data_IF_057131469186
#
_entry.id   IF_057131469186
#
_cell.length_a   1.000
_cell.length_b   1.000
_cell.length_c   1.000
_cell.angle_alpha   90.00
_cell.angle_beta   90.00
_cell.angle_gamma   90.00
#
_symmetry.space_group_name_H-M   'P 1'
#
loop_
_entity.id
_entity.type
_entity.pdbx_description
1 polymer ?
#
# COMPACT_ATOMS: atom_id res chain seq x y z
N UNK A 1 -19.22 55.04 -10.23
CA UNK A 1 -18.12 54.64 -9.34
C UNK A 1 -18.10 53.00 -8.95
N UNK A 2 -18.11 52.03 -9.86
CA UNK A 2 -17.55 50.45 -9.73
C UNK A 2 -16.41 49.93 -9.23
N UNK A 3 -16.77 49.49 -7.72
CA UNK A 3 -16.09 49.28 -6.99
C UNK A 3 -15.98 47.90 -7.17
N UNK A 4 -14.44 47.43 -7.71
CA UNK A 4 -13.51 46.31 -7.58
C UNK A 4 -13.70 45.53 -6.07
N UNK A 5 -14.27 44.38 -6.21
CA UNK A 5 -13.84 43.75 -4.88
C UNK A 5 -12.70 42.85 -5.42
N UNK A 6 -11.51 42.65 -4.99
CA UNK A 6 -10.74 41.65 -4.98
C UNK A 6 -10.96 40.49 -3.68
N UNK A 7 -11.62 39.48 -4.44
CA UNK A 7 -11.61 38.28 -4.04
C UNK A 7 -9.86 37.63 -3.31
N UNK A 8 -9.47 37.45 -2.10
CA UNK A 8 -8.31 37.71 -1.75
C UNK A 8 -8.35 35.78 -1.60
N UNK A 9 -8.33 34.93 -2.82
CA UNK A 9 -8.24 33.40 -2.81
C UNK A 9 -6.85 33.30 -1.70
N UNK A 10 -7.12 33.28 -0.24
CA UNK A 10 -6.52 32.22 0.61
C UNK A 10 -6.08 31.24 0.39
N UNK A 11 -4.80 31.41 -0.26
CA UNK A 11 -4.04 29.40 -0.71
C UNK A 11 -4.15 29.07 0.71
N UNK A 12 -4.98 28.24 1.39
CA UNK A 12 -4.55 27.23 2.12
C UNK A 12 -3.01 26.36 1.91
N UNK A 13 -2.10 27.02 2.57
CA UNK A 13 -1.01 26.53 2.51
C UNK A 13 -1.50 24.99 3.61
N UNK A 14 -1.24 24.42 3.49
CA UNK A 14 -1.19 22.80 3.76
C UNK A 14 0.40 22.66 4.26
N UNK A 15 0.62 23.80 5.49
CA UNK A 15 2.03 24.28 6.28
C UNK A 15 1.60 22.96 7.36
N UNK A 16 2.78 22.14 7.13
CA UNK A 16 2.94 21.28 8.27
C UNK A 16 3.13 21.93 9.99
N UNK A 17 2.10 21.67 10.71
CA UNK A 17 1.72 22.36 11.59
C UNK A 17 2.09 20.97 12.91
N UNK A 18 3.20 21.38 13.84
CA UNK A 18 3.96 20.83 14.53
C UNK A 18 3.20 21.09 15.79
N UNK A 19 2.34 20.24 16.95
CA UNK A 19 2.26 18.71 17.12
C UNK A 19 1.46 18.16 15.91
N UNK A 20 1.71 16.94 14.86
CA UNK A 20 0.46 16.28 14.25
C UNK A 20 1.26 14.88 14.12
N UNK A 21 -0.03 14.23 15.17
CA UNK A 21 0.16 13.02 15.66
C UNK A 21 -0.05 11.59 14.25
N UNK A 22 -0.88 12.19 13.52
CA UNK A 22 -0.35 11.38 12.01
C UNK A 22 0.85 11.21 11.36
N UNK A 23 0.93 12.49 11.03
CA UNK A 23 2.89 12.23 10.43
C UNK A 23 3.27 11.74 11.79
N UNK A 24 3.86 11.95 12.63
CA UNK A 24 4.81 11.86 13.71
C UNK A 24 4.43 9.94 13.70
N UNK A 25 3.39 9.57 13.98
CA UNK A 25 3.03 7.86 13.40
C UNK A 25 3.91 7.18 11.89
N UNK A 26 3.45 7.74 11.15
CA UNK A 26 4.54 7.87 9.55
C UNK A 26 5.01 7.97 10.01
N UNK A 27 5.96 8.88 10.38
CA UNK A 27 7.89 8.98 10.29
C UNK A 27 8.06 7.92 11.53
N UNK A 28 7.59 7.09 12.47
CA UNK A 28 8.03 6.13 13.53
C UNK A 28 7.78 5.00 12.92
N UNK A 29 6.98 4.66 11.92
CA UNK A 29 6.90 3.43 11.19
C UNK A 29 8.02 3.36 9.78
N UNK A 30 7.86 4.70 9.13
CA UNK A 30 9.00 4.49 8.16
C UNK A 30 10.56 4.56 8.73
N UNK A 31 10.86 5.06 9.70
CA UNK A 31 12.33 5.63 9.84
C UNK A 31 13.21 5.47 11.25
N UNK A 32 11.87 5.23 12.40
CA UNK A 32 12.22 4.89 13.83
C UNK A 32 12.41 3.22 13.86
N UNK A 33 13.17 2.90 12.94
CA UNK A 33 13.65 1.53 13.21
C UNK A 33 14.69 1.68 14.52
N UNK A 34 14.18 1.53 15.99
CA UNK A 34 15.17 1.45 17.03
C UNK A 34 15.80 -0.19 17.23
N UNK A 35 17.02 0.12 17.68
CA UNK A 35 17.69 -1.40 18.30
C UNK A 35 16.96 -1.97 19.42
N UNK A 36 16.59 -3.18 18.66
CA UNK A 36 15.89 -3.83 19.47
C UNK A 36 14.34 -4.19 19.91
N UNK A 37 13.87 -3.22 18.21
CA UNK A 37 12.33 -3.23 18.62
C UNK A 37 12.14 -3.54 17.08
N UNK A 38 10.87 -4.94 16.94
CA UNK A 38 10.61 -4.92 15.91
C UNK A 38 9.52 -4.47 14.97
N UNK A 39 10.56 -3.18 14.68
CA UNK A 39 9.81 -2.53 13.14
C UNK A 39 9.13 -3.30 11.98
N UNK A 40 8.11 -3.01 11.28
CA UNK A 40 8.20 -3.56 9.90
C UNK A 40 9.29 -4.14 8.81
N UNK A 41 10.42 -3.24 8.85
CA UNK A 41 11.68 -3.74 8.55
C UNK A 41 12.19 -5.40 8.91
N UNK A 42 11.69 -5.83 10.12
CA UNK A 42 12.15 -6.53 10.85
C UNK A 42 11.74 -7.82 9.88
N UNK A 43 10.62 -7.98 9.26
CA UNK A 43 9.65 -9.08 8.80
C UNK A 43 10.52 -9.10 7.33
N UNK A 44 10.54 -8.16 6.65
CA UNK A 44 11.31 -8.76 5.26
C UNK A 44 12.75 -8.68 5.57
N UNK A 45 13.46 -8.55 6.86
CA UNK A 45 15.15 -9.03 6.98
C UNK A 45 15.31 -10.48 7.70
N UNK A 46 15.63 -11.52 6.61
CA UNK A 46 16.62 -11.39 4.95
C UNK A 46 15.45 -11.24 4.17
N UNK A 47 15.81 -10.25 3.15
CA UNK A 47 15.03 -10.67 2.11
C UNK A 47 14.15 -11.80 1.35
N UNK A 48 14.99 -12.65 1.51
CA UNK A 48 14.41 -14.06 1.05
C UNK A 48 13.74 -15.13 2.12
N UNK A 49 13.43 -14.58 3.46
CA UNK A 49 12.92 -15.13 4.19
C UNK A 49 11.47 -15.12 4.36
N UNK A 50 10.57 -16.21 5.34
CA UNK A 50 9.14 -16.28 5.43
C UNK A 50 8.82 -16.73 6.52
N UNK A 51 8.72 -15.62 7.71
CA UNK A 51 7.91 -15.74 8.63
C UNK A 51 7.76 -14.39 9.61
N UNK A 52 6.96 -14.25 10.60
CA UNK A 52 6.69 -13.28 11.81
C UNK A 52 8.17 -13.22 12.69
N UNK A 53 8.80 -14.61 13.23
CA UNK A 53 9.58 -14.79 14.16
C UNK A 53 10.58 -15.46 13.63
N UNK A 54 11.72 -15.43 13.07
CA UNK A 54 12.81 -16.28 12.63
C UNK A 54 12.53 -17.44 11.60
N UNK A 55 12.53 -16.88 10.07
CA UNK A 55 11.96 -17.59 9.05
C UNK A 55 12.69 -18.34 8.35
N UNK A 56 12.13 -19.43 7.68
CA UNK A 56 12.76 -20.09 6.99
C UNK A 56 12.91 -20.20 5.60
N UNK A 57 14.04 -20.02 5.03
CA UNK A 57 14.00 -19.97 3.15
C UNK A 57 13.43 -21.19 2.65
N UNK A 58 12.08 -20.57 2.22
CA UNK A 58 11.37 -21.81 1.89
C UNK A 58 10.75 -21.41 0.18
N UNK A 59 11.59 -20.60 -0.26
CA UNK A 59 11.61 -20.20 -1.74
C UNK A 59 10.15 -19.23 -1.74
N UNK A 60 9.51 -19.07 -0.91
CA UNK A 60 8.52 -17.32 -0.61
C UNK A 60 9.23 -16.44 0.45
N UNK A 61 9.07 -15.16 0.53
CA UNK A 61 9.19 -14.35 1.24
C UNK A 61 7.97 -12.92 1.30
N UNK A 62 8.18 -12.35 2.40
CA UNK A 62 6.99 -11.78 2.74
C UNK A 62 7.27 -10.64 2.24
N UNK A 63 8.57 -10.07 1.68
CA UNK A 63 8.38 -8.94 0.81
C UNK A 63 8.00 -9.21 -0.82
N UNK A 64 8.00 -10.33 -0.56
CA UNK A 64 7.39 -10.66 -2.13
C UNK A 64 6.01 -10.68 -2.24
N UNK A 65 5.34 -11.13 -0.66
CA UNK A 65 3.67 -11.33 -0.63
C UNK A 65 3.70 -9.77 -0.19
N UNK A 66 3.88 -9.06 -0.17
CA UNK A 66 3.79 -7.31 0.50
C UNK A 66 3.52 -6.66 -0.91
N UNK A 67 4.28 -6.76 -1.70
CA UNK A 67 4.56 -6.06 -3.00
C UNK A 67 3.59 -6.63 -4.02
N UNK A 68 3.00 -8.41 -4.01
CA UNK A 68 2.13 -8.78 -4.52
C UNK A 68 0.64 -8.08 -3.86
N UNK A 69 0.77 -7.96 -2.57
CA UNK A 69 -0.83 -7.64 -2.42
C UNK A 69 -1.01 -5.89 -2.44
N UNK A 70 0.23 -5.21 -2.56
CA UNK A 70 0.10 -3.98 -2.99
C UNK A 70 -0.70 -3.42 -4.44
N UNK A 71 0.34 -4.36 -5.28
CA UNK A 71 -0.22 -4.20 -6.39
C UNK A 71 -1.41 -4.74 -6.98
N UNK A 72 -2.00 -5.87 -6.39
CA UNK A 72 -2.99 -6.25 -6.36
C UNK A 72 -4.21 -4.85 -6.09
N UNK A 73 -4.29 -4.49 -4.41
CA UNK A 73 -5.25 -3.75 -4.41
C UNK A 73 -5.38 -2.45 -5.54
N UNK A 74 -3.78 -2.11 -5.76
CA UNK A 74 -3.99 -0.75 -6.42
C UNK A 74 -4.11 -1.02 -7.93
N UNK A 75 -3.92 -2.59 -8.77
CA UNK A 75 -4.32 -2.28 -9.97
C UNK A 75 -5.82 -2.31 -10.37
N UNK A 76 -6.75 -2.22 -9.62
CA UNK A 76 -8.01 -2.11 -9.75
C UNK A 76 -8.36 -0.72 -10.16
N UNK A 77 -7.49 0.47 -9.99
CA UNK A 77 -7.67 1.90 -10.09
C UNK A 77 -8.33 2.31 -11.21
N UNK A 78 -9.64 2.66 -11.22
CA UNK A 78 -10.07 3.52 -12.35
C UNK A 78 -10.14 5.10 -12.26
N UNK A 79 -9.55 5.33 -13.35
CA UNK A 79 -9.73 7.10 -13.95
C UNK A 79 -10.99 7.50 -13.96
N UNK A 80 -11.82 6.92 -14.43
CA UNK A 80 -12.98 7.72 -15.69
C UNK A 80 -13.90 7.59 -14.20
N UNK A 81 -14.38 6.78 -13.31
CA UNK A 81 -15.40 6.78 -11.78
C UNK A 81 -14.14 7.25 -11.02
N UNK A 82 -12.87 7.16 -10.86
CA UNK A 82 -12.41 7.57 -9.79
C UNK A 82 -12.26 6.15 -8.33
N UNK A 83 -12.57 5.13 -8.86
CA UNK A 83 -12.92 4.33 -7.64
C UNK A 83 -11.12 2.91 -8.03
N UNK A 84 -11.25 2.14 -6.85
CA UNK A 84 -10.34 1.46 -6.28
C UNK A 84 -8.85 1.98 -6.35
N UNK A 85 -7.57 1.60 -6.43
CA UNK A 85 -6.41 1.89 -6.04
C UNK A 85 -5.97 1.73 -4.58
N UNK A 86 -4.71 2.27 -4.38
CA UNK A 86 -3.89 1.84 -3.04
C UNK A 86 -4.92 2.07 -1.72
N UNK A 87 -6.06 1.62 -1.41
CA UNK A 87 -7.45 1.88 -0.20
C UNK A 87 -7.51 0.54 0.53
N UNK A 88 -6.54 -0.35 0.46
CA UNK A 88 -7.02 -1.68 1.54
C UNK A 88 -7.97 -2.15 0.96
N UNK A 89 -8.97 -2.16 -0.23
CA UNK A 89 -10.00 -3.11 -0.20
C UNK A 89 -9.47 -4.85 -0.61
N UNK A 90 -8.04 -4.62 -0.93
CA UNK A 90 -7.64 -6.28 -0.80
C UNK A 90 -8.22 -7.17 0.35
N UNK A 91 -8.01 -6.11 1.94
CA UNK A 91 -8.64 -6.60 2.68
C UNK A 91 -10.05 -7.55 2.99
N UNK A 92 -10.92 -7.27 1.70
CA UNK A 92 -12.07 -8.01 1.81
C UNK A 92 -12.36 -9.53 1.18
N UNK A 93 -13.11 -10.29 1.71
CA UNK A 93 -12.81 -11.86 1.68
C UNK A 93 -13.15 -12.45 -0.03
N UNK A 94 -14.39 -11.11 -0.15
CA UNK A 94 -14.94 -11.59 -1.60
C UNK A 94 -13.89 -10.84 -2.31
N UNK A 95 -12.60 -9.93 -2.28
CA UNK A 95 -12.28 -9.60 -2.89
C UNK A 95 -10.94 -10.73 -3.51
N UNK A 96 -10.69 -11.80 -1.97
CA UNK A 96 -9.34 -12.60 -2.38
C UNK A 96 -9.95 -13.79 -2.72
N UNK A 97 -10.87 -13.60 -2.72
CA UNK A 97 -11.87 -14.93 -3.53
C UNK A 97 -11.79 -14.85 -4.69
N UNK A 98 -11.17 -14.29 -5.66
CA UNK A 98 -11.45 -14.21 -7.07
C UNK A 98 -10.39 -14.42 -7.55
N UNK A 99 -10.60 -15.35 -9.13
CA UNK A 99 -9.97 -16.27 -10.01
C UNK A 99 -8.53 -15.23 -10.34
N UNK A 100 -8.51 -13.61 -10.61
CA UNK A 100 -7.65 -13.06 -10.46
C UNK A 100 -6.19 -12.75 -8.77
N UNK A 101 -6.84 -12.95 -7.58
CA UNK A 101 -6.42 -13.18 -6.57
C UNK A 101 -5.95 -14.05 -5.59
N UNK A 102 -5.24 -15.72 -6.52
CA UNK A 102 -4.93 -17.02 -6.22
C UNK A 102 -3.73 -16.88 -4.80
N UNK A 103 -4.44 -17.91 -4.02
CA UNK A 103 -2.87 -17.86 -2.74
C UNK A 103 -2.87 -17.28 -1.63
N UNK A 104 -2.38 -17.28 -0.48
CA UNK A 104 -1.99 -16.82 0.39
C UNK A 104 -1.83 -15.61 1.38
N UNK A 105 -1.16 -15.00 -0.04
CA UNK A 105 0.18 -13.84 0.07
C UNK A 105 -0.66 -12.41 0.95
N UNK A 106 -1.85 -12.78 0.37
CA UNK A 106 -2.79 -11.01 0.78
C UNK A 106 -3.12 -11.75 1.96
N UNK A 107 -3.47 -12.47 2.72
CA UNK A 107 -4.12 -12.78 4.47
C UNK A 107 -2.72 -12.95 5.20
N UNK A 108 -1.71 -13.16 4.44
CA UNK A 108 -0.58 -13.19 5.15
C UNK A 108 -0.01 -11.94 5.21
N UNK A 109 0.08 -10.65 4.30
CA UNK A 109 0.24 -9.76 4.39
C UNK A 109 -0.46 -8.69 5.88
N UNK A 110 -1.64 -8.81 5.48
CA UNK A 110 -2.71 -8.18 6.24
C UNK A 110 -2.23 -8.91 7.71
N UNK A 111 -2.38 -9.63 8.34
CA UNK A 111 -2.03 -10.31 8.75
C UNK A 111 -1.12 -9.80 9.92
N UNK A 112 0.04 -9.52 9.61
CA UNK A 112 1.64 -8.96 9.17
C UNK A 112 1.66 -7.53 9.92
N UNK A 113 0.76 -6.91 8.91
CA UNK A 113 0.58 -5.34 8.83
C UNK A 113 -0.37 -5.10 9.89
N UNK A 114 -1.44 -6.02 10.29
CA UNK A 114 -2.54 -5.53 11.05
C UNK A 114 -1.79 -4.87 12.80
N UNK A 115 -0.36 -5.58 12.78
CA UNK A 115 -0.05 -5.49 13.94
C UNK A 115 0.77 -3.62 14.35
N UNK A 116 0.93 -3.49 12.95
CA UNK A 116 1.54 -2.18 13.29
C UNK A 116 0.04 -0.82 12.97
N UNK A 117 -1.11 -1.35 13.21
CA UNK A 117 -2.56 -0.51 13.14
C UNK A 117 -2.48 0.18 14.08
N UNK A 118 -2.90 1.68 13.82
CA UNK A 118 -3.22 2.89 14.80
C UNK A 118 -4.59 3.24 14.34
N UNK A 119 -4.84 4.17 15.43
CA UNK A 119 -5.86 5.18 15.09
C UNK A 119 -5.87 6.63 13.89
N UNK A 120 -4.51 6.58 13.73
CA UNK A 120 -4.03 7.19 12.97
C UNK A 120 -3.79 7.39 11.75
N UNK A 121 -3.15 6.20 11.11
CA UNK A 121 -2.57 5.60 9.89
C UNK A 121 -3.70 4.84 9.20
N UNK A 122 -3.79 4.89 8.16
CA UNK A 122 -5.06 3.72 7.52
C UNK A 122 -4.21 2.61 7.45
N UNK A 123 -5.26 1.51 6.77
CA UNK A 123 -4.85 0.03 6.60
C UNK A 123 -3.93 0.55 5.39
N UNK A 124 -4.52 1.25 4.28
CA UNK A 124 -3.92 1.54 2.86
C UNK A 124 -2.53 1.86 3.20
N UNK A 125 -2.18 3.09 3.98
CA UNK A 125 -1.17 3.77 4.41
C UNK A 125 -0.30 2.71 4.92
N UNK A 126 -0.63 1.65 5.73
CA UNK A 126 0.31 1.02 6.27
C UNK A 126 0.94 -0.48 5.35
N UNK A 127 -0.03 -1.06 4.53
CA UNK A 127 0.19 -1.19 3.31
C UNK A 127 1.21 -0.30 1.84
N UNK A 128 1.24 0.57 2.18
CA UNK A 128 1.95 1.64 1.49
C UNK A 128 3.34 1.73 1.83
N UNK A 129 3.43 1.72 3.40
CA UNK A 129 4.72 1.62 4.01
C UNK A 129 5.27 0.49 3.90
N UNK A 130 4.85 -0.70 4.53
CA UNK A 130 4.72 -1.99 4.10
C UNK A 130 5.79 -2.36 2.71
N UNK A 131 5.05 -1.71 1.69
CA UNK A 131 5.95 -2.17 0.37
C UNK A 131 6.88 -1.22 0.14
N UNK A 132 7.03 0.10 0.56
CA UNK A 132 7.86 0.68 0.31
C UNK A 132 9.79 0.15 1.10
N UNK A 133 9.04 0.00 2.45
CA UNK A 133 10.07 -0.70 3.00
C UNK A 133 10.78 -2.07 2.52
N UNK A 134 9.49 -3.27 1.73
CA UNK A 134 9.92 -4.24 1.43
C UNK A 134 11.02 -4.15 -0.05
N UNK A 135 10.70 -2.84 -0.78
CA UNK A 135 11.52 -2.68 -1.96
C UNK A 135 13.07 -2.47 -1.49
N UNK A 136 13.05 -1.40 -0.75
CA UNK A 136 14.13 -0.98 -0.31
C UNK A 136 14.97 -1.94 0.59
N UNK A 137 14.38 -2.56 1.37
CA UNK A 137 15.18 -4.08 1.84
C UNK A 137 15.58 -5.14 1.54
N UNK A 138 15.19 -5.28 0.26
CA UNK A 138 15.43 -6.17 -0.72
C UNK A 138 16.32 -5.56 -2.25
N UNK A 139 17.08 -4.05 -1.88
CA UNK A 139 18.07 -3.75 -2.91
C UNK A 139 17.35 -3.04 -3.67
N UNK A 140 16.17 -2.48 -3.67
CA UNK A 140 15.18 -2.36 -4.46
C UNK A 140 15.95 -0.36 -4.60
N UNK A 141 15.12 0.68 -5.55
CA UNK A 141 14.99 1.66 -5.10
C UNK A 141 14.33 2.68 -4.08
N UNK A 142 15.02 3.93 -3.56
CA UNK A 142 14.10 4.54 -2.49
C UNK A 142 12.63 4.81 -3.65
N UNK A 143 11.22 4.90 -2.64
CA UNK A 143 9.99 4.90 -3.63
C UNK A 143 9.62 6.19 -3.06
N UNK A 144 9.38 7.20 -2.95
CA UNK A 144 8.81 8.28 -2.21
C UNK A 144 7.50 7.99 -1.46
N UNK A 145 7.23 7.76 -0.11
CA UNK A 145 6.24 7.88 0.13
C UNK A 145 4.99 9.20 0.17
N UNK A 146 4.03 9.13 0.05
CA UNK A 146 3.00 9.93 0.88
C UNK A 146 1.90 9.23 1.50
N UNK A 147 1.35 10.17 2.24
CA UNK A 147 0.59 9.53 3.47
C UNK A 147 -0.89 9.97 3.32
N UNK A 148 -1.96 9.79 3.88
CA UNK A 148 -3.61 9.98 3.81
C UNK A 148 -4.08 9.51 2.74
N UNK A 149 -3.88 8.08 2.38
CA UNK A 149 -4.81 7.21 2.09
C UNK A 149 -6.21 6.72 2.87
N UNK A 150 -7.25 6.63 1.97
CA UNK A 150 -8.26 6.10 2.76
C UNK A 150 -9.06 4.71 2.53
N UNK A 151 -9.20 4.49 3.59
CA UNK A 151 -9.26 2.57 3.76
C UNK A 151 -10.81 2.84 2.91
N UNK A 152 -11.11 1.70 2.16
CA UNK A 152 -12.33 1.13 1.38
C UNK A 152 -13.09 0.62 2.34
N UNK A 153 -14.20 1.26 2.17
CA UNK A 153 -15.71 0.65 3.08
C UNK A 153 -16.05 -0.70 2.39
N UNK A 154 -15.55 -1.12 1.28
CA UNK A 154 -16.20 -2.04 0.43
C UNK A 154 -15.42 -2.57 -0.95
N UNK A 155 -15.39 -4.09 -1.06
CA UNK A 155 -14.18 -4.73 -2.18
C UNK A 155 -14.46 -3.80 -3.38
N UNK A 156 -13.18 -3.96 -4.12
CA UNK A 156 -12.85 -2.69 -5.24
C UNK A 156 -13.73 -3.72 -6.91
N UNK A 157 -13.63 -3.08 -7.82
CA UNK A 157 -14.51 -3.99 -8.51
C UNK A 157 -13.02 -4.80 -9.07
N UNK A 158 -13.41 -6.08 -9.58
CA UNK A 158 -12.00 -6.95 -10.49
C UNK A 158 -11.72 -6.18 -11.43
N UNK A 159 -10.39 -6.51 -12.19
CA UNK A 159 -9.16 -5.96 -13.00
C UNK A 159 -8.17 -6.56 -13.01
N UNK A 160 -7.48 -7.23 -12.30
CA UNK A 160 -6.34 -7.40 -11.84
C UNK A 160 -5.81 -8.11 -13.03
N UNK A 161 -4.58 -8.41 -13.68
CA UNK A 161 -4.27 -8.67 -14.91
C UNK A 161 -3.62 -9.79 -14.43
N UNK A 162 -4.43 -10.20 -15.13
CA UNK A 162 -3.95 -12.38 -15.24
C UNK A 162 -3.10 -12.98 -16.15
N UNK A 163 -1.35 -13.44 -15.90
CA UNK A 163 -0.83 -14.15 -16.30
C UNK A 163 -1.20 -14.56 -17.96
N UNK A 164 -2.22 -15.02 -17.69
CA UNK A 164 -3.01 -16.03 -19.34
C UNK A 164 -3.55 -15.22 -20.47
N UNK A 165 -3.92 -13.53 -19.98
CA UNK A 165 -3.84 -12.96 -20.62
C UNK A 165 -3.49 -12.30 -21.56
N UNK A 166 -3.69 -11.78 -22.71
CA UNK A 166 -3.25 -11.15 -23.97
C UNK A 166 -2.77 -10.01 -23.61
N UNK A 167 -1.21 -9.84 -24.28
CA UNK A 167 -1.00 -8.22 -24.24
C UNK A 167 -1.75 -6.73 -24.86
N UNK A 168 -2.65 -7.21 -25.59
CA UNK A 168 -3.18 -6.43 -26.02
C UNK A 168 -4.80 -7.17 -26.99
N UNK A 169 -6.01 -7.04 -27.37
CA UNK A 169 -6.95 -7.56 -28.36
C UNK A 169 -5.80 -7.39 -29.60
N UNK A 170 -5.76 -8.88 -30.37
CA UNK A 170 -4.72 -9.04 -31.02
C UNK A 170 -6.04 -8.31 -32.40
N UNK A 171 -5.12 -7.14 -32.68
CA UNK A 171 -5.49 -6.51 -33.78
C UNK A 171 -5.87 -7.37 -35.13
N UNK A 172 -7.13 -7.45 -35.13
CA UNK A 172 -7.34 -8.43 -36.53
C UNK A 172 -6.55 -8.12 -37.35
N UNK A 173 -6.16 -9.10 -38.17
CA UNK A 173 -4.88 -9.43 -39.16
C UNK A 173 -5.29 -8.87 -40.29
N UNK A 174 -5.64 -7.86 -41.05
CA UNK A 174 -5.75 -7.54 -41.75
C UNK A 174 -4.51 -7.59 -43.06
#
# INVERSE_FOLDING_TARGET
>A
MFRLALLACFATANAYLWPNPALDQVDSLLYEILPGTTGIASFVQPCNTFSAFGGTNSGRSNAADWIRTAYHDMATHNITDGTGGMDASIRFAEEQARLENPGTGFGNTLSVLAGFSTRYVSIADILAIGTVIAVEECGGPQIPFRDGRVDATEPNFPGVPEPEQPLLPALPSC
#
